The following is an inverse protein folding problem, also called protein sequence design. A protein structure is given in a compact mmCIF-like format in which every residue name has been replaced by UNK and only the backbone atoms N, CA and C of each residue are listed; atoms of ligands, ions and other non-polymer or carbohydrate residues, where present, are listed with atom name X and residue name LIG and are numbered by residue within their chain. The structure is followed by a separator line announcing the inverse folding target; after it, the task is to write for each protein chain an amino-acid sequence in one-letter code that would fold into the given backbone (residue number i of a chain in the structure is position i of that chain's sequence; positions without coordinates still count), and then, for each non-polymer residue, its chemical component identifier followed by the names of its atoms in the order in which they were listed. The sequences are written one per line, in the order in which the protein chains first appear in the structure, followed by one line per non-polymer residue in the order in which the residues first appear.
data_IF_649619059749
#
_entry.id   IF_649619059749
#
_cell.length_a   1.000
_cell.length_b   1.000
_cell.length_c   1.000
_cell.angle_alpha   90.00
_cell.angle_beta   90.00
_cell.angle_gamma   90.00
#
_symmetry.space_group_name_H-M   'P 1'
#
loop_
_entity.id
_entity.type
_entity.pdbx_description
1 polymer ?
#
# COMPACT_ATOMS: atom_id res chain seq x y z
N UNK A 1 21.12 -23.43 38.23
CA UNK A 1 19.94 -22.85 37.94
C UNK A 1 19.49 -21.82 36.66
N UNK A 2 21.21 -20.98 36.59
CA UNK A 2 21.34 -19.87 36.11
C UNK A 2 21.20 -19.90 34.43
N UNK A 3 21.82 -20.80 34.01
CA UNK A 3 21.71 -20.98 32.82
C UNK A 3 20.82 -21.62 31.65
N UNK A 4 20.01 -21.84 32.50
CA UNK A 4 18.61 -22.23 31.90
C UNK A 4 17.69 -20.76 32.17
N UNK A 5 17.57 -19.97 33.03
CA UNK A 5 17.38 -18.58 32.66
C UNK A 5 17.63 -17.43 31.77
N UNK A 6 19.13 -17.78 31.04
CA UNK A 6 19.82 -16.90 30.24
C UNK A 6 19.30 -17.51 28.92
N UNK A 7 19.00 -18.52 29.00
CA UNK A 7 18.63 -19.41 27.37
C UNK A 7 17.40 -19.09 27.06
N UNK A 8 16.49 -18.50 28.28
CA UNK A 8 14.87 -17.81 28.18
C UNK A 8 14.63 -16.99 27.51
N UNK A 9 16.11 -15.85 27.68
CA UNK A 9 15.76 -14.39 27.01
C UNK A 9 16.56 -14.45 26.12
N UNK A 10 17.13 -14.94 25.28
CA UNK A 10 17.68 -15.38 24.13
C UNK A 10 16.91 -16.05 22.93
N UNK A 11 16.00 -16.71 23.29
CA UNK A 11 14.69 -17.08 22.64
C UNK A 11 13.87 -15.74 22.18
N UNK A 12 14.42 -14.65 22.14
CA UNK A 12 13.75 -13.53 22.04
C UNK A 12 13.71 -13.35 20.34
N UNK A 13 12.43 -13.99 19.71
CA UNK A 13 12.66 -13.61 18.07
C UNK A 13 13.72 -13.86 17.42
N UNK A 14 13.78 -14.73 16.78
CA UNK A 14 14.65 -14.87 15.81
C UNK A 14 13.25 -15.04 14.56
N UNK A 15 13.81 -13.51 14.32
CA UNK A 15 13.72 -12.90 12.67
C UNK A 15 13.50 -13.80 11.81
N UNK A 16 13.38 -14.92 11.68
CA UNK A 16 13.53 -15.64 10.50
C UNK A 16 12.28 -15.83 9.26
N UNK A 17 12.13 -13.98 9.15
CA UNK A 17 10.97 -13.25 8.45
C UNK A 17 11.67 -13.74 6.77
N UNK A 18 10.86 -14.22 5.84
CA UNK A 18 10.93 -14.07 4.59
C UNK A 18 11.53 -12.07 4.74
N UNK A 19 12.45 -11.73 3.72
CA UNK A 19 12.38 -9.78 3.22
C UNK A 19 11.17 -9.26 3.40
N UNK A 20 9.85 -10.53 2.93
CA UNK A 20 8.45 -9.88 2.46
C UNK A 20 7.67 -9.55 3.78
N UNK A 21 7.86 -10.67 5.13
CA UNK A 21 7.64 -10.72 6.62
C UNK A 21 8.00 -9.30 7.32
N UNK A 22 9.54 -9.49 7.00
CA UNK A 22 10.32 -7.87 8.11
C UNK A 22 9.82 -6.71 7.57
N UNK A 23 9.04 -6.79 5.93
CA UNK A 23 8.96 -5.41 5.34
C UNK A 23 6.97 -4.91 6.07
N UNK A 24 6.60 -6.16 5.62
CA UNK A 24 4.97 -6.43 6.56
C UNK A 24 5.15 -6.01 8.33
N UNK A 25 6.09 -6.48 8.79
CA UNK A 25 6.36 -5.95 9.99
C UNK A 25 6.75 -4.59 10.73
N UNK A 26 8.08 -3.84 9.47
CA UNK A 26 7.94 -2.51 9.66
C UNK A 26 6.97 -2.01 9.27
N UNK A 27 6.08 -2.20 8.22
CA UNK A 27 4.95 -1.36 7.89
C UNK A 27 3.89 -0.93 9.18
N UNK A 28 3.73 -2.28 9.68
CA UNK A 28 2.55 -2.03 10.83
C UNK A 28 3.63 -1.77 12.04
N UNK A 29 4.84 -2.04 12.20
CA UNK A 29 5.74 -1.39 13.68
C UNK A 29 4.77 -0.52 14.52
N UNK A 30 5.01 -0.53 15.94
CA UNK A 30 4.53 0.64 16.63
C UNK A 30 5.25 1.78 17.13
N UNK A 31 5.85 2.30 15.40
CA UNK A 31 6.60 3.96 15.83
C UNK A 31 5.83 4.49 15.91
N UNK A 32 5.73 5.36 15.95
CA UNK A 32 4.95 7.04 15.64
C UNK A 32 5.03 7.16 14.49
N UNK A 33 5.53 7.04 13.64
CA UNK A 33 5.35 7.27 11.96
C UNK A 33 4.52 6.53 11.25
N UNK A 34 3.90 6.51 10.02
CA UNK A 34 3.50 5.54 9.40
C UNK A 34 4.14 4.81 8.16
N UNK A 35 3.79 3.86 8.14
CA UNK A 35 4.84 3.38 6.56
C UNK A 35 4.76 4.02 5.46
N UNK A 36 5.99 3.92 4.82
CA UNK A 36 6.18 4.91 3.21
C UNK A 36 5.51 3.91 2.29
N UNK A 37 4.83 5.20 1.28
CA UNK A 37 3.87 4.59 0.09
C UNK A 37 4.35 3.79 -0.69
N UNK A 38 5.72 3.79 -0.52
CA UNK A 38 6.58 2.77 -1.57
C UNK A 38 6.60 1.63 -0.90
N UNK A 39 6.78 1.32 0.42
CA UNK A 39 6.57 0.37 1.35
C UNK A 39 5.12 -0.64 1.20
N UNK A 40 4.18 0.27 1.19
CA UNK A 40 2.90 -0.21 0.73
C UNK A 40 2.58 -0.59 -0.53
N UNK A 41 3.09 -0.03 -1.29
CA UNK A 41 3.12 -0.63 -2.68
C UNK A 41 4.25 -1.70 -3.16
N UNK A 42 4.92 -1.94 -2.63
CA UNK A 42 5.71 -2.99 -2.75
C UNK A 42 5.06 -4.04 -2.18
N UNK A 43 4.77 -4.05 -0.81
CA UNK A 43 3.42 -4.92 -0.48
C UNK A 43 2.03 -5.34 -1.01
N UNK A 44 1.81 -4.49 -1.28
CA UNK A 44 0.69 -4.48 -2.44
C UNK A 44 0.87 -5.78 -3.42
N UNK A 45 2.55 -4.77 -4.05
CA UNK A 45 2.58 -5.92 -5.48
C UNK A 45 2.46 -7.05 -5.53
N UNK A 46 3.44 -7.80 -4.33
CA UNK A 46 3.10 -8.72 -3.84
C UNK A 46 2.00 -9.94 -3.32
N UNK A 47 1.02 -9.19 -3.09
CA UNK A 47 -0.71 -9.79 -3.27
C UNK A 47 -0.56 -10.52 -4.46
N UNK A 48 -0.25 -10.39 -6.02
CA UNK A 48 -0.59 -10.79 -6.88
C UNK A 48 0.30 -12.16 -7.36
N UNK A 49 1.30 -12.07 -6.25
CA UNK A 49 2.16 -13.67 -6.44
C UNK A 49 1.29 -14.86 -5.26
N UNK A 50 0.93 -15.79 -5.72
CA UNK A 50 0.20 -16.60 -5.47
C UNK A 50 1.07 -17.37 -4.20
N UNK A 51 2.25 -17.73 -3.94
CA UNK A 51 3.05 -18.13 -2.62
C UNK A 51 3.17 -16.50 -1.90
N UNK A 52 3.22 -15.69 -2.31
CA UNK A 52 3.75 -14.63 -1.33
C UNK A 52 1.96 -13.90 -0.58
N UNK A 53 1.24 -14.14 -1.26
CA UNK A 53 -0.34 -13.57 -0.80
C UNK A 53 -0.51 -14.13 0.72
N UNK A 54 -0.45 -15.55 0.88
CA UNK A 54 -0.48 -15.82 1.84
C UNK A 54 -0.27 -15.57 3.27
N UNK A 55 0.94 -15.31 3.06
CA UNK A 55 2.28 -14.73 3.99
C UNK A 55 1.87 -12.67 4.09
N UNK A 56 1.12 -12.49 3.25
CA UNK A 56 0.99 -11.13 3.84
C UNK A 56 -0.54 -10.94 4.08
N UNK A 57 -0.96 -11.63 3.70
CA UNK A 57 -2.59 -11.60 4.38
C UNK A 57 -2.53 -12.18 6.00
N UNK A 58 -1.41 -13.29 6.03
CA UNK A 58 -1.62 -13.72 7.74
C UNK A 58 -1.19 -12.95 8.45
N UNK A 59 -0.09 -11.71 7.98
CA UNK A 59 0.63 -11.11 8.63
C UNK A 59 0.01 -9.58 8.94
N UNK A 60 -0.69 -9.15 8.14
CA UNK A 60 -1.71 -8.35 8.30
C UNK A 60 -3.01 -8.56 9.32
N UNK A 61 -3.54 -10.26 8.78
CA UNK A 61 -4.57 -10.43 9.75
C UNK A 61 -4.43 -10.39 11.27
N UNK A 62 -3.16 -11.07 11.18
CA UNK A 62 -2.59 -11.09 12.73
C UNK A 62 -2.32 -10.30 13.57
N UNK A 63 -1.96 -8.63 12.89
CA UNK A 63 -1.87 -7.34 13.86
C UNK A 63 -3.11 -6.30 13.87
N UNK A 64 -4.29 -7.01 12.72
CA UNK A 64 -5.20 -6.06 12.72
C UNK A 64 -6.17 -6.94 14.58
N UNK A 65 -5.75 -7.96 14.86
CA UNK A 65 -5.95 -8.64 16.18
C UNK A 65 -5.19 -8.49 17.18
N UNK A 66 -4.21 -7.60 17.17
CA UNK A 66 -3.67 -7.30 18.32
C UNK A 66 -4.36 -6.69 19.43
N UNK A 67 -3.86 -6.48 20.86
CA UNK A 67 -4.68 -6.49 21.97
C UNK A 67 -4.75 -4.87 21.74
N UNK A 68 -5.54 -4.44 22.64
CA UNK A 68 -5.68 -2.82 22.08
C UNK A 68 -4.45 -1.71 22.86
N UNK A 69 -4.05 -2.58 23.61
CA UNK A 69 -2.44 -1.36 24.43
C UNK A 69 -1.22 -1.26 22.91
N UNK A 70 -1.89 -1.97 21.91
CA UNK A 70 -0.80 -1.76 20.58
C UNK A 70 -2.01 -1.46 19.66
N UNK A 71 -2.20 -0.15 19.76
CA UNK A 71 -3.52 0.67 19.03
C UNK A 71 -2.39 0.92 17.55
N UNK A 72 -1.60 1.37 17.43
CA UNK A 72 -0.67 1.85 16.32
C UNK A 72 -0.45 0.87 15.32
N UNK A 73 -0.62 -0.63 16.45
CA UNK A 73 -0.59 -1.72 14.92
C UNK A 73 -1.61 -1.87 14.40
N UNK A 74 -2.23 -1.79 14.99
CA UNK A 74 -3.98 -2.26 14.66
C UNK A 74 -4.43 -1.26 13.60
N UNK A 75 -4.03 0.00 14.25
CA UNK A 75 -4.42 1.15 13.26
C UNK A 75 -3.71 1.16 12.00
N UNK A 76 -2.28 0.59 11.86
CA UNK A 76 -1.43 0.53 10.37
C UNK A 76 -2.04 -0.74 9.95
N UNK A 77 -2.23 -1.70 10.36
CA UNK A 77 -2.49 -2.90 9.47
C UNK A 77 -4.06 -2.46 9.24
N UNK A 78 -4.94 -1.58 9.79
CA UNK A 78 -6.10 -1.32 8.65
C UNK A 78 -5.53 0.04 7.92
N UNK A 79 -4.63 0.28 8.13
CA UNK A 79 -3.75 1.65 7.16
C UNK A 79 -3.46 0.79 5.71
N UNK A 80 -2.80 -0.54 6.08
CA UNK A 80 -2.01 -1.50 4.86
C UNK A 80 -3.79 -1.97 3.89
N UNK A 81 -4.26 -2.95 4.88
CA UNK A 81 -5.82 -3.28 4.40
C UNK A 81 -6.38 -1.99 3.82
N UNK A 82 -6.69 -1.01 3.92
CA UNK A 82 -7.28 0.23 3.07
C UNK A 82 -6.69 0.59 1.60
N UNK A 83 -4.93 0.39 1.72
CA UNK A 83 -3.81 0.41 0.70
C UNK A 83 -3.96 -0.82 -0.19
N UNK A 84 -4.46 -2.29 0.41
CA UNK A 84 -4.41 -3.32 -0.44
C UNK A 84 -5.98 -3.58 -1.29
N UNK A 85 -6.62 -2.73 -0.57
CA UNK A 85 -8.36 -2.59 -0.92
C UNK A 85 -8.10 -2.10 -2.64
N UNK A 86 -7.40 -1.14 -2.38
CA UNK A 86 -6.91 -0.17 -4.34
C UNK A 86 -5.96 -0.31 -4.71
N UNK A 87 -4.74 -0.83 -4.14
CA UNK A 87 -3.75 -0.91 -5.09
C UNK A 87 -3.14 -2.99 -5.82
N UNK A 88 -3.96 -3.40 -4.21
CA UNK A 88 -3.82 -5.00 -3.80
C UNK A 88 -4.20 -6.08 -5.03
N UNK A 89 -4.11 -6.99 -4.94
CA UNK A 89 -5.17 -7.84 -5.81
C UNK A 89 -6.64 -8.27 -5.52
N UNK A 90 -7.41 -8.49 -6.52
CA UNK A 90 -8.87 -8.71 -6.00
C UNK A 90 -8.94 -9.75 -5.10
N UNK A 91 -7.97 -10.86 -4.71
CA UNK A 91 -8.44 -11.62 -3.73
C UNK A 91 -8.51 -11.06 -2.32
N UNK A 92 -7.59 -9.67 -2.53
CA UNK A 92 -7.64 -8.68 -1.00
C UNK A 92 -9.03 -8.47 -0.52
N UNK A 93 -9.82 -8.05 -1.96
CA UNK A 93 -10.85 -7.70 -1.43
C UNK A 93 -12.18 -8.79 -1.16
N UNK A 94 -11.73 -10.04 -1.50
CA UNK A 94 -12.74 -11.06 -1.12
C UNK A 94 -12.44 -11.41 0.21
N UNK A 95 -11.40 -11.27 0.29
CA UNK A 95 -10.48 -11.77 1.57
C UNK A 95 -11.23 -10.49 3.10
N UNK A 96 -11.47 -9.64 2.58
CA UNK A 96 -11.47 -8.61 3.64
C UNK A 96 -13.11 -8.41 3.51
N UNK A 97 -13.30 -8.85 2.66
CA UNK A 97 -15.52 -9.03 2.95
C UNK A 97 -15.79 -10.32 3.53
N UNK A 98 -14.92 -11.64 3.18
CA UNK A 98 -15.22 -12.67 4.20
C UNK A 98 -14.76 -12.07 5.55
N UNK A 99 -13.88 -11.60 5.97
CA UNK A 99 -13.80 -11.19 7.33
C UNK A 99 -14.18 -9.29 7.89
N UNK A 100 -15.30 -8.96 7.28
CA UNK A 100 -15.94 -7.33 7.47
C UNK A 100 -16.17 -8.01 8.74
N UNK A 101 -16.41 -8.55 9.55
CA UNK A 101 -17.05 -8.93 10.79
C UNK A 101 -16.21 -8.51 11.77
N UNK A 102 -14.97 -8.56 11.53
CA UNK A 102 -13.11 -8.55 11.96
C UNK A 102 -13.58 -7.09 11.82
N UNK A 103 -13.19 -6.52 10.72
CA UNK A 103 -13.11 -5.00 10.63
C UNK A 103 -14.34 -4.52 11.68
N UNK A 104 -15.14 -4.40 11.60
CA UNK A 104 -16.41 -4.28 12.15
C UNK A 104 -16.37 -3.87 13.91
N UNK A 105 -15.56 -4.98 14.44
CA UNK A 105 -15.61 -4.53 15.90
C UNK A 105 -14.72 -3.73 16.57
N UNK A 106 -13.82 -3.25 15.47
CA UNK A 106 -12.76 -2.18 15.72
C UNK A 106 -13.40 -0.75 15.24
N UNK A 107 -14.78 -0.70 15.24
CA UNK A 107 -15.47 0.38 14.86
C UNK A 107 -16.21 1.07 16.35
N UNK A 108 -15.63 0.03 17.55
CA UNK A 108 -16.16 -0.05 18.67
C UNK A 108 -14.64 0.04 19.45
N UNK A 109 -13.63 0.27 19.06
CA UNK A 109 -12.19 -0.06 19.50
C UNK A 109 -12.42 1.32 20.75
N UNK A 110 -11.78 0.64 21.89
CA UNK A 110 -11.54 1.48 22.97
C UNK A 110 -9.58 1.66 23.13
N UNK A 111 -9.35 2.57 23.32
CA UNK A 111 -8.16 2.57 23.67
C UNK A 111 -7.82 3.97 25.23
N UNK A 112 -7.53 3.96 25.68
CA UNK A 112 -7.21 5.68 26.57
C UNK A 112 -6.06 5.54 26.93
N UNK A 113 -4.61 6.54 26.99
CA UNK A 113 -3.58 6.61 27.14
C UNK A 113 -2.83 6.87 28.45
N UNK A 114 -3.19 5.43 29.76
CA UNK A 114 -3.09 6.33 30.93
C UNK A 114 -2.42 7.50 31.74
N UNK A 115 -1.88 8.32 30.65
CA UNK A 115 -0.11 9.23 31.29
C UNK A 115 -1.24 10.34 31.02
N UNK A 116 -1.90 10.55 30.02
CA UNK A 116 -2.42 11.48 29.17
C UNK A 116 -3.86 12.21 28.89
N UNK A 117 -4.56 10.65 29.68
CA UNK A 117 -6.34 10.57 29.20
C UNK A 117 -6.82 10.92 27.45
N UNK A 118 -5.50 10.76 26.45
CA UNK A 118 -5.91 10.85 25.52
C UNK A 118 -6.27 9.58 24.68
N UNK A 119 -7.66 9.82 24.30
CA UNK A 119 -8.51 8.60 22.95
C UNK A 119 -7.46 8.42 22.49
N UNK A 120 -6.81 7.23 22.10
CA UNK A 120 -6.05 6.93 20.93
C UNK A 120 -6.86 5.54 19.91
N UNK A 121 -7.82 5.37 20.63
CA UNK A 121 -8.69 4.44 20.09
C UNK A 121 -9.68 5.25 18.82
N UNK A 122 -10.01 6.40 18.73
CA UNK A 122 -10.74 7.09 18.10
C UNK A 122 -9.67 6.70 16.86
N UNK A 123 -8.75 7.32 16.38
CA UNK A 123 -8.43 7.10 14.91
C UNK A 123 -8.08 6.04 14.67
N UNK A 124 -8.36 4.65 15.40
CA UNK A 124 -8.58 2.87 14.95
C UNK A 124 -10.37 2.89 14.57
N UNK A 125 -11.32 3.44 15.35
CA UNK A 125 -12.70 3.35 15.18
C UNK A 125 -12.97 4.55 13.53
N UNK A 126 -12.24 5.21 13.48
CA UNK A 126 -12.61 6.42 12.31
C UNK A 126 -12.21 5.26 11.00
N UNK A 127 -10.75 5.03 11.07
CA UNK A 127 -10.33 4.22 9.97
C UNK A 127 -10.83 2.65 9.92
N UNK A 128 -11.33 1.88 10.93
CA UNK A 128 -12.17 1.01 10.32
C UNK A 128 -13.75 1.10 9.74
N UNK A 129 -14.19 2.48 10.27
CA UNK A 129 -15.43 2.81 9.29
C UNK A 129 -15.27 3.00 8.02
N UNK A 130 -14.13 4.10 7.84
CA UNK A 130 -13.88 4.06 6.24
C UNK A 130 -13.45 3.01 5.58
N UNK A 131 -13.22 1.46 5.91
CA UNK A 131 -12.58 0.99 5.52
C UNK A 131 -14.16 0.15 5.40
N UNK A 132 -15.39 0.04 6.12
CA UNK A 132 -16.34 -0.79 6.25
C UNK A 132 -16.45 0.42 4.72
N UNK A 133 -17.23 1.41 4.78
CA UNK A 133 -17.41 2.04 4.13
C UNK A 133 -16.81 1.65 2.44
N UNK A 134 -15.58 1.46 2.28
CA UNK A 134 -15.27 1.11 0.85
C UNK A 134 -15.72 0.08 0.90
N UNK A 135 -15.85 -1.18 1.80
CA UNK A 135 -16.01 -2.62 0.91
C UNK A 135 -17.12 -2.76 0.98
N UNK A 136 -18.73 -2.08 1.62
CA UNK A 136 -19.85 -1.66 1.09
C UNK A 136 -20.30 -1.10 -0.32
N UNK A 137 -19.61 -0.26 -0.45
CA UNK A 137 -19.49 0.68 -2.04
C UNK A 137 -18.89 -0.05 -3.04
N UNK A 138 -19.25 -1.08 -3.86
CA UNK A 138 -18.91 -1.65 -4.45
C UNK A 138 -18.05 -0.96 -6.17
N UNK A 139 -18.93 0.35 -5.98
CA UNK A 139 -19.02 0.99 -7.72
C UNK A 139 -17.56 2.06 -7.04
N UNK A 140 -17.80 2.51 -6.12
CA UNK A 140 -16.39 3.80 -5.75
C UNK A 140 -15.18 2.60 -5.48
N UNK A 141 -15.37 1.75 -4.84
CA UNK A 141 -14.12 0.91 -4.66
C UNK A 141 -13.54 -0.10 -6.16
N UNK A 142 -14.38 0.15 -7.09
CA UNK A 142 -13.64 -0.31 -8.62
C UNK A 142 -13.40 0.87 -8.95
N UNK A 143 -13.78 2.12 -8.82
CA UNK A 143 -13.35 3.46 -9.81
C UNK A 143 -11.89 3.47 -9.08
N UNK A 144 -12.34 3.49 -7.61
CA UNK A 144 -10.77 3.61 -6.60
C UNK A 144 -9.44 3.06 -7.02
N UNK A 145 -9.96 1.99 -7.55
CA UNK A 145 -8.60 0.28 -8.01
C UNK A 145 -8.27 0.73 -9.51
N UNK A 146 -9.59 1.35 -10.34
CA UNK A 146 -8.86 1.18 -11.82
C UNK A 146 -8.02 2.91 -11.80
N UNK A 147 -8.54 3.90 -11.23
CA UNK A 147 -7.63 5.07 -10.80
C UNK A 147 -6.47 4.58 -10.45
N UNK A 148 -6.47 3.94 -9.47
CA UNK A 148 -4.81 3.80 -8.43
C UNK A 148 -3.96 2.58 -9.45
N UNK A 149 -4.67 1.96 -10.51
CA UNK A 149 -4.02 1.06 -11.88
C UNK A 149 -3.63 2.28 -12.97
N UNK A 150 -4.39 3.13 -12.94
CA UNK A 150 -3.71 4.01 -13.85
C UNK A 150 -2.58 4.97 -14.02
N UNK A 151 -2.56 5.60 -12.17
CA UNK A 151 -1.48 5.88 -11.58
C UNK A 151 -0.33 5.53 -11.91
N UNK A 152 -0.04 3.86 -11.34
CA UNK A 152 0.79 3.06 -11.43
C UNK A 152 2.18 3.40 -12.70
N UNK A 153 1.01 3.17 -13.73
CA UNK A 153 1.76 3.52 -15.29
C UNK A 153 2.54 4.38 -15.61
N UNK A 154 1.94 5.81 -14.78
CA UNK A 154 2.23 6.81 -15.01
C UNK A 154 4.39 7.04 -14.52
N UNK A 155 4.15 6.69 -13.60
CA UNK A 155 5.25 6.90 -12.95
C UNK A 155 6.43 5.32 -12.84
N UNK A 156 5.91 4.45 -13.27
CA UNK A 156 6.80 3.24 -13.85
C UNK A 156 8.01 3.70 -14.50
N UNK A 157 7.58 4.75 -15.60
CA UNK A 157 8.52 5.20 -16.58
C UNK A 157 9.53 6.12 -16.16
N UNK A 158 9.68 6.44 -15.11
CA UNK A 158 10.84 7.51 -14.63
C UNK A 158 11.79 7.21 -14.49
N UNK A 159 11.91 6.00 -14.86
CA UNK A 159 13.70 5.57 -14.66
C UNK A 159 14.27 5.73 -15.48
N UNK A 160 15.08 6.63 -16.23
CA UNK A 160 16.35 7.31 -17.17
C UNK A 160 15.98 6.19 -18.15
N UNK A 161 15.28 5.77 -18.89
CA UNK A 161 15.58 6.00 -20.53
C UNK A 161 14.62 6.11 -21.26
N UNK A 162 15.05 6.68 -22.54
CA UNK A 162 14.32 7.16 -23.59
C UNK A 162 13.56 8.85 -23.33
N UNK A 163 14.10 9.53 -23.30
CA UNK A 163 14.80 11.00 -24.17
C UNK A 163 15.63 10.48 -25.35
N UNK A 164 15.33 9.44 -26.43
CA UNK A 164 15.68 9.12 -27.65
C UNK A 164 14.99 8.77 -28.14
N UNK A 165 14.34 9.83 -29.38
CA UNK A 165 13.39 9.38 -30.55
C UNK A 165 12.32 10.23 -30.69
N UNK A 166 12.76 11.57 -30.96
CA UNK A 166 12.15 13.27 -32.10
C UNK A 166 13.29 13.31 -32.67
N UNK A 167 13.62 12.32 -33.78
CA UNK A 167 15.21 12.45 -34.78
C UNK A 167 14.54 11.62 -35.86
N UNK A 168 13.87 12.12 -36.74
CA UNK A 168 13.93 12.39 -38.48
C UNK A 168 14.60 13.27 -38.45
N UNK A 169 15.76 13.70 -39.46
CA UNK A 169 16.74 13.97 -39.84
C UNK A 169 16.14 14.37 -40.99
N UNK A 170 15.90 15.57 -41.86
CA UNK A 170 16.31 15.86 -43.02
C UNK A 170 16.36 15.18 -44.30
N UNK A 171 15.52 15.36 -45.18
CA UNK A 171 15.07 15.05 -46.62
C UNK A 171 15.49 16.08 -47.42
N UNK A 172 16.34 16.12 -47.83
CA UNK A 172 17.29 17.23 -48.78
C UNK A 172 16.57 17.20 -50.24
N UNK A 173 15.75 17.68 -50.13
CA UNK A 173 15.63 17.50 -52.25
C UNK A 173 15.76 19.23 -52.85
N UNK A 174 16.95 18.79 -54.22
CA UNK A 174 17.45 20.24 -54.02
C UNK A 174 17.06 20.42 -55.34
N UNK A 175 16.85 21.76 -55.83
CA UNK A 175 17.03 22.44 -57.47
C UNK A 175 15.66 22.24 -58.42
N UNK A 176 15.76 23.23 -58.51
CA UNK A 176 14.97 24.00 -59.91
C UNK A 176 14.44 24.64 -59.79
N UNK A 177 13.80 25.81 -60.15
CA UNK A 177 14.56 26.94 -61.18
C UNK A 177 13.16 27.67 -61.65
N UNK A 178 13.43 28.96 -61.97
CA UNK A 178 12.60 30.18 -63.04
C UNK A 178 11.02 30.33 -62.43
N UNK A 179 10.37 31.65 -62.20
CA UNK A 179 11.04 32.65 -63.12
C UNK A 179 9.96 33.01 -63.42
N UNK A 180 9.51 34.78 -63.54
CA UNK A 180 8.93 35.66 -63.54
C UNK A 180 7.41 36.06 -62.70
N UNK A 181 6.88 36.91 -62.34
CA UNK A 181 6.98 38.76 -63.36
C UNK A 181 5.48 39.44 -63.04
N UNK A 182 5.62 40.66 -62.96
CA UNK A 182 4.33 41.27 -63.15
C UNK A 182 3.37 41.43 -61.84
N UNK A 183 3.24 42.29 -61.32
CA UNK A 183 2.67 43.98 -61.49
C UNK A 183 1.44 44.12 -61.74
N UNK A 184 0.30 44.68 -60.41
CA UNK A 184 -0.08 45.96 -60.35
C UNK A 184 -1.16 46.14 -60.26
N UNK A 185 -1.56 47.36 -59.38
CA UNK A 185 -2.77 47.63 -59.58
C UNK A 185 -3.20 47.76 -57.86
#
# INVERSE_FOLDING_TARGET
MDVLKKMGKDAMTKVTGTELEKKIAEACSNKPWGASTTMLSEIAQSTYDYQEYPVVMANMWKRVHESAKNWRVVYKALTLLEYLLRNGSERSVEDARDHMYQIRTLCDFQFTESGSGVDQGINVREKARHVIDLLNDRERLREEREKARANRGKFGGVSSQKMQGFGSSAQSFGSGGGGGGGGGG
#
